data_IF_960668107196
#
_entry.id   IF_960668107196
#
_cell.length_a   1.000
_cell.length_b   1.000
_cell.length_c   1.000
_cell.angle_alpha   90.00
_cell.angle_beta   90.00
_cell.angle_gamma   90.00
#
_symmetry.space_group_name_H-M   'P 1'
#
loop_
_entity.id
_entity.type
_entity.pdbx_description
1 polymer ?
#
# COMPACT_ATOMS: atom_id res chain seq x y z
N UNK A 1 11.22 0.25 -15.27
CA UNK A 1 9.85 0.59 -15.58
C UNK A 1 8.65 -0.83 -15.92
N UNK A 2 9.38 -0.91 -17.64
CA UNK A 2 8.46 -1.80 -18.35
C UNK A 2 8.88 -3.27 -17.92
N UNK A 3 10.02 -3.79 -17.22
CA UNK A 3 10.47 -5.34 -16.97
C UNK A 3 9.72 -5.17 -15.63
N UNK A 4 9.36 -4.42 -14.96
CA UNK A 4 8.84 -4.79 -13.40
C UNK A 4 7.06 -4.86 -14.05
N UNK A 5 6.48 -4.45 -14.91
CA UNK A 5 5.51 -4.26 -15.41
C UNK A 5 5.20 -5.86 -16.06
N UNK A 6 5.79 -6.11 -16.63
CA UNK A 6 5.80 -7.52 -17.38
C UNK A 6 6.00 -8.89 -16.04
N UNK A 7 6.82 -8.64 -15.29
CA UNK A 7 7.27 -9.50 -14.01
C UNK A 7 5.45 -9.57 -13.59
N UNK A 8 5.06 -8.02 -13.04
CA UNK A 8 4.11 -8.04 -12.08
C UNK A 8 2.67 -8.78 -13.00
N UNK A 9 2.71 -8.72 -13.95
CA UNK A 9 1.70 -9.28 -15.09
C UNK A 9 1.49 -10.93 -14.87
N UNK A 10 2.78 -11.56 -14.90
CA UNK A 10 3.64 -13.07 -14.51
C UNK A 10 2.99 -13.93 -13.57
N UNK A 11 3.50 -12.93 -12.42
CA UNK A 11 2.91 -13.48 -11.30
C UNK A 11 0.77 -13.16 -11.23
N UNK A 12 0.59 -12.86 -11.47
CA UNK A 12 -1.22 -12.39 -11.69
C UNK A 12 -1.71 -14.31 -13.00
N UNK A 13 -0.95 -14.42 -14.16
CA UNK A 13 -0.80 -15.46 -14.44
C UNK A 13 -0.58 -16.55 -13.81
N UNK A 14 0.59 -16.55 -13.02
CA UNK A 14 0.32 -17.44 -12.52
C UNK A 14 -0.46 -18.10 -11.38
N UNK A 15 -0.76 -17.21 -10.43
CA UNK A 15 -1.83 -17.18 -9.44
C UNK A 15 -3.01 -17.67 -9.89
N UNK A 16 -3.58 -17.15 -11.52
CA UNK A 16 -4.99 -17.15 -11.98
C UNK A 16 -4.62 -19.09 -12.07
N UNK A 17 -3.73 -20.07 -12.47
CA UNK A 17 -3.05 -20.60 -12.79
C UNK A 17 -3.27 -22.11 -12.14
N UNK A 18 -2.36 -21.13 -11.22
CA UNK A 18 -2.29 -22.13 -9.76
C UNK A 18 -3.84 -22.40 -8.81
N UNK A 19 -4.44 -21.42 -8.69
CA UNK A 19 -5.75 -21.37 -8.16
C UNK A 19 -6.94 -22.03 -9.18
N UNK A 20 -7.16 -21.25 -10.25
CA UNK A 20 -8.49 -21.70 -11.06
C UNK A 20 -8.20 -22.80 -12.12
N UNK A 21 -6.43 -23.30 -12.29
CA UNK A 21 -6.19 -24.10 -13.69
C UNK A 21 -6.33 -23.35 -14.47
N UNK A 22 -5.62 -23.58 -15.49
CA UNK A 22 -4.89 -23.33 -16.70
C UNK A 22 -5.92 -22.89 -18.00
N UNK A 23 -6.90 -23.46 -17.59
CA UNK A 23 -7.99 -23.11 -18.81
C UNK A 23 -9.16 -21.94 -18.47
N UNK A 24 -9.40 -21.30 -19.22
CA UNK A 24 -10.52 -20.14 -19.66
C UNK A 24 -11.92 -20.79 -18.67
N UNK A 25 -12.19 -21.76 -19.11
CA UNK A 25 -13.58 -22.74 -18.45
C UNK A 25 -13.09 -23.11 -17.07
N UNK A 26 -12.37 -23.05 -16.77
CA UNK A 26 -11.88 -23.49 -15.40
C UNK A 26 -11.82 -22.41 -14.40
N UNK A 27 -11.20 -21.25 -15.02
CA UNK A 27 -10.84 -19.79 -14.40
C UNK A 27 -12.45 -19.28 -14.15
N UNK A 28 -13.10 -18.88 -15.15
CA UNK A 28 -14.67 -18.57 -14.77
C UNK A 28 -15.47 -19.66 -13.94
N UNK A 29 -15.18 -20.94 -13.93
CA UNK A 29 -16.26 -21.37 -12.59
C UNK A 29 -15.76 -21.50 -11.19
N UNK A 30 -14.31 -21.64 -11.88
CA UNK A 30 -13.93 -20.87 -10.15
C UNK A 30 -13.41 -19.77 -9.57
N UNK A 31 -13.27 -18.67 -10.20
CA UNK A 31 -13.08 -17.33 -10.00
C UNK A 31 -14.55 -17.03 -9.09
N UNK A 32 -15.67 -17.51 -9.35
CA UNK A 32 -16.72 -16.97 -8.64
C UNK A 32 -16.66 -17.89 -7.01
N UNK A 33 -16.10 -18.62 -6.86
CA UNK A 33 -16.00 -19.99 -5.67
C UNK A 33 -15.10 -18.85 -4.74
N UNK A 34 -13.50 -18.84 -5.87
CA UNK A 34 -12.60 -18.43 -4.93
C UNK A 34 -12.15 -16.92 -5.53
N UNK A 35 -12.31 -15.94 -4.58
CA UNK A 35 -11.96 -14.61 -4.51
C UNK A 35 -11.08 -14.28 -3.85
N UNK A 36 -9.74 -14.14 -4.48
CA UNK A 36 -8.26 -13.53 -4.09
C UNK A 36 -8.57 -12.16 -3.29
N UNK A 37 -7.94 -12.05 -2.27
CA UNK A 37 -8.09 -10.84 -1.73
C UNK A 37 -7.02 -9.63 -2.42
N UNK A 38 -6.99 -8.25 -2.48
CA UNK A 38 -6.38 -7.51 -3.65
C UNK A 38 -5.00 -7.62 -2.98
N UNK A 39 -4.77 -7.40 -1.38
CA UNK A 39 -3.61 -7.38 -1.05
C UNK A 39 -2.79 -8.80 -1.22
N UNK A 40 -3.37 -10.06 -0.97
CA UNK A 40 -2.72 -10.95 -1.76
C UNK A 40 -2.45 -11.24 -2.94
N UNK A 41 -3.29 -10.82 -4.09
CA UNK A 41 -2.88 -10.74 -5.21
C UNK A 41 -2.38 -9.66 -5.41
N UNK A 42 -1.87 -8.64 -5.42
CA UNK A 42 -1.65 -7.35 -5.99
C UNK A 42 0.14 -7.56 -5.39
N UNK A 43 -0.41 -7.69 -3.41
CA UNK A 43 1.35 -7.66 -3.00
C UNK A 43 2.47 -8.73 -3.41
N UNK A 44 1.44 -9.83 -3.57
CA UNK A 44 2.46 -10.62 -4.09
C UNK A 44 3.28 -10.67 -5.63
N UNK A 45 2.17 -10.02 -6.62
CA UNK A 45 2.95 -9.40 -7.89
C UNK A 45 4.14 -8.34 -7.34
N UNK A 46 3.37 -7.52 -6.44
CA UNK A 46 4.97 -6.82 -5.91
C UNK A 46 5.87 -7.50 -5.52
N UNK A 47 5.42 -8.41 -4.84
CA UNK A 47 6.94 -9.07 -3.98
C UNK A 47 7.65 -9.65 -4.42
N UNK A 48 7.30 -10.23 -5.85
CA UNK A 48 8.12 -11.55 -6.66
C UNK A 48 8.60 -10.38 -7.48
N UNK A 49 8.14 -9.41 -8.13
CA UNK A 49 8.68 -8.50 -9.07
C UNK A 49 9.60 -7.60 -8.76
N UNK A 50 9.97 -6.84 -7.30
CA UNK A 50 10.68 -6.59 -6.75
C UNK A 50 11.37 -6.69 -5.91
N UNK A 51 11.14 -7.90 -5.24
CA UNK A 51 11.42 -8.54 -3.84
C UNK A 51 10.97 -7.27 -2.85
N UNK A 52 11.83 -6.83 -1.57
CA UNK A 52 11.89 -6.08 -0.47
C UNK A 52 12.26 -4.71 -0.96
N UNK A 53 12.06 -4.07 -1.15
CA UNK A 53 13.04 -2.84 -1.76
C UNK A 53 12.65 -1.16 -0.61
N UNK A 54 13.61 -0.44 -1.51
CA UNK A 54 13.76 1.07 -0.34
C UNK A 54 12.10 1.62 -0.55
N UNK A 55 11.56 1.57 -1.93
CA UNK A 55 10.18 2.33 -1.73
C UNK A 55 9.50 1.71 -0.79
N UNK A 56 9.10 0.04 -0.81
CA UNK A 56 7.71 -0.23 -0.01
C UNK A 56 8.46 -0.14 1.45
N UNK A 57 9.63 0.12 1.46
CA UNK A 57 9.96 0.22 2.73
C UNK A 57 9.26 1.60 3.44
N UNK A 58 9.81 2.80 2.40
CA UNK A 58 9.53 4.18 2.60
C UNK A 58 8.15 3.76 2.87
N UNK A 59 6.93 3.43 2.66
CA UNK A 59 6.17 3.37 2.93
C UNK A 59 5.11 2.73 3.83
N UNK A 60 6.14 1.54 4.07
CA UNK A 60 5.65 0.62 5.61
C UNK A 60 6.15 1.59 6.52
N UNK A 61 7.03 2.15 6.49
CA UNK A 61 7.85 2.54 7.52
C UNK A 61 7.10 4.05 7.92
N UNK A 62 6.74 4.37 6.98
CA UNK A 62 5.84 6.06 7.66
C UNK A 62 4.68 5.50 7.98
N UNK A 63 3.57 4.38 7.60
CA UNK A 63 2.96 3.66 8.41
C UNK A 63 2.61 3.39 9.66
N UNK A 64 4.25 2.45 9.97
CA UNK A 64 4.52 2.45 11.19
C UNK A 64 4.55 3.53 11.93
N UNK A 65 5.21 4.43 11.62
CA UNK A 65 5.99 5.90 12.54
C UNK A 65 4.45 6.46 12.53
N UNK A 66 3.92 6.55 11.55
CA UNK A 66 2.71 7.86 11.74
C UNK A 66 1.46 7.74 11.74
N UNK A 67 1.07 6.77 11.69
CA UNK A 67 -0.09 6.18 12.02
C UNK A 67 -0.88 6.01 13.35
N UNK A 68 -2.15 5.97 13.78
CA UNK A 68 -2.09 5.49 15.01
C UNK A 68 -2.41 4.51 15.11
N UNK A 69 -3.08 3.76 14.21
CA UNK A 69 -3.02 2.21 14.45
C UNK A 69 -2.76 1.37 13.07
N UNK A 70 -2.46 0.25 12.92
CA UNK A 70 -1.89 -0.09 11.67
C UNK A 70 -3.34 -0.76 11.13
N UNK A 71 -3.69 -0.86 9.83
CA UNK A 71 -4.66 -1.41 8.84
C UNK A 71 -4.89 -3.00 9.22
N UNK A 72 -5.67 -3.55 9.59
CA UNK A 72 -6.11 -5.29 9.27
C UNK A 72 -5.66 -5.46 8.19
N UNK A 73 -4.93 -6.50 7.64
CA UNK A 73 -4.58 -6.95 6.19
C UNK A 73 -5.82 -7.25 5.52
N UNK A 74 -7.20 -7.57 5.71
CA UNK A 74 -8.04 -7.91 5.08
C UNK A 74 -8.38 -6.10 4.81
N UNK A 75 -7.61 -5.42 5.28
CA UNK A 75 -8.51 -3.72 5.59
C UNK A 75 -7.41 -3.22 3.92
N UNK A 76 -6.25 -3.84 4.02
CA UNK A 76 -5.58 -3.13 2.93
C UNK A 76 -6.35 -3.08 1.48
N UNK A 77 -6.51 -1.77 1.16
CA UNK A 77 -7.10 -1.31 0.27
C UNK A 77 -6.69 -0.23 -1.15
N UNK A 78 -7.07 -0.14 -1.84
CA UNK A 78 -6.16 0.75 -3.21
C UNK A 78 -4.68 0.62 -3.12
N UNK A 79 -4.09 1.87 -2.75
CA UNK A 79 -2.25 1.75 -3.27
C UNK A 79 -1.76 0.45 -1.55
N UNK A 80 -2.35 0.45 -0.77
CA UNK A 80 -2.06 0.22 0.29
C UNK A 80 -2.20 -1.92 -0.04
N UNK A 81 -3.02 -1.94 -1.13
CA UNK A 81 -3.05 -3.42 -0.99
C UNK A 81 -1.90 -3.60 -1.88
N UNK A 82 -1.23 -3.24 -3.03
CA UNK A 82 0.14 -3.09 -3.25
C UNK A 82 1.78 -3.07 -1.90
N UNK A 83 1.49 -2.01 -1.42
CA UNK A 83 2.47 -1.83 -0.73
C UNK A 83 2.60 -2.77 0.84
N UNK A 84 0.84 -2.56 1.36
CA UNK A 84 0.99 -3.43 2.35
C UNK A 84 0.81 -4.71 2.24
N UNK A 85 0.01 -5.49 1.35
CA UNK A 85 0.16 -6.68 1.02
C UNK A 85 1.50 -6.97 0.63
N UNK A 86 2.60 -6.14 0.13
CA UNK A 86 4.18 -6.85 -0.54
C UNK A 86 4.87 -6.88 0.88
N UNK A 87 4.24 -5.88 1.76
CA UNK A 87 4.70 -6.17 3.43
C UNK A 87 4.46 -7.36 4.24
N UNK A 88 3.41 -7.83 4.00
CA UNK A 88 2.87 -9.21 4.80
C UNK A 88 3.60 -10.10 3.77
N UNK A 89 3.37 -10.21 2.73
CA UNK A 89 4.34 -11.54 1.92
C UNK A 89 6.01 -11.26 2.35
N UNK A 90 6.30 -10.27 2.33
CA UNK A 90 7.73 -10.01 2.94
C UNK A 90 7.65 -10.44 4.24
N UNK A 91 7.09 -10.37 5.52
CA UNK A 91 6.75 -11.11 6.55
C UNK A 91 6.71 -12.63 6.81
N UNK A 92 5.54 -13.04 5.79
CA UNK A 92 5.24 -14.41 5.53
C UNK A 92 6.52 -15.25 4.84
N UNK A 93 7.37 -14.38 4.32
CA UNK A 93 8.43 -15.23 3.61
C UNK A 93 9.59 -14.98 4.38
N UNK A 94 9.52 -14.30 5.17
CA UNK A 94 10.99 -14.18 5.98
C UNK A 94 10.78 -15.37 7.43
N UNK A 95 9.20 -15.48 7.55
CA UNK A 95 9.11 -15.95 8.88
C UNK A 95 8.66 -17.70 8.39
N UNK A 96 8.15 -17.83 7.63
CA UNK A 96 8.11 -19.52 6.91
C UNK A 96 8.76 -19.77 5.70
N UNK A 97 9.42 -18.90 5.40
CA UNK A 97 9.97 -19.17 3.84
C UNK A 97 9.46 -19.54 2.74
N UNK A 98 10.25 -18.82 1.39
CA UNK A 98 9.53 -18.66 0.10
C UNK A 98 8.49 -19.42 -0.24
N UNK A 99 9.03 -21.11 0.23
CA UNK A 99 7.92 -22.18 -0.06
C UNK A 99 6.61 -22.14 0.31
N UNK A 100 6.44 -21.31 1.33
CA UNK A 100 5.17 -21.09 2.17
C UNK A 100 4.12 -20.36 1.11
N UNK A 101 4.82 -19.74 -0.21
CA UNK A 101 3.68 -19.12 -0.99
C UNK A 101 2.82 -20.39 -1.63
N UNK A 102 3.78 -20.97 -2.21
CA UNK A 102 3.46 -22.25 -2.90
C UNK A 102 2.54 -23.14 -2.00
N UNK A 103 2.55 -23.26 -1.11
CA UNK A 103 1.27 -24.23 -0.25
C UNK A 103 0.19 -23.76 0.35
N UNK A 104 0.64 -21.99 0.18
CA UNK A 104 -0.80 -21.11 0.76
C UNK A 104 -1.61 -21.56 -0.54
N UNK A 105 -0.96 -21.19 -1.75
CA UNK A 105 -2.00 -21.01 -2.67
C UNK A 105 -2.95 -22.65 -3.02
N UNK A 106 -1.45 -23.59 -2.54
CA UNK A 106 -2.22 -25.14 -3.07
C UNK A 106 -3.14 -25.49 -2.22
N UNK A 107 -2.84 -24.93 -1.08
CA UNK A 107 -4.10 -25.35 0.62
C UNK A 107 -5.18 -23.87 0.23
N UNK A 108 -5.40 -23.20 -0.52
CA UNK A 108 -6.48 -22.85 -0.87
C UNK A 108 -7.16 -22.93 -1.86
N UNK A 109 -6.31 -23.60 -2.99
CA UNK A 109 -6.77 -24.40 -4.03
C UNK A 109 -7.97 -25.68 -3.46
N UNK A 110 -7.67 -26.09 -2.80
CA UNK A 110 -7.46 -27.96 -1.81
C UNK A 110 -9.45 -27.35 -1.05
N UNK A 111 -8.80 -26.51 -0.40
CA UNK A 111 -10.01 -25.70 0.44
C UNK A 111 -11.20 -24.80 0.26
N UNK A 112 -11.01 -24.73 -1.51
CA UNK A 112 -11.63 -23.47 -1.87
C UNK A 112 -12.02 -22.03 -1.05
N UNK A 113 -10.91 -21.86 0.27
CA UNK A 113 -11.26 -20.74 1.27
C UNK A 113 -9.83 -20.45 1.28
N UNK A 114 -9.81 -18.94 1.89
CA UNK A 114 -8.59 -18.50 1.60
C UNK A 114 -8.20 -18.74 3.41
N UNK A 115 -9.07 -18.20 4.31
CA UNK A 115 -8.94 -17.97 5.62
C UNK A 115 -8.33 -19.84 6.13
N UNK A 116 -9.04 -21.14 5.36
CA UNK A 116 -8.48 -22.72 5.67
C UNK A 116 -7.86 -22.50 4.80
N UNK A 117 -6.85 -22.12 4.40
CA UNK A 117 -5.40 -22.53 3.18
C UNK A 117 -4.27 -21.78 4.03
N UNK A 118 -4.74 -20.70 4.33
CA UNK A 118 -3.82 -19.53 5.39
C UNK A 118 -3.43 -20.47 6.57
N UNK A 119 -4.54 -20.80 7.24
CA UNK A 119 -4.46 -21.63 7.98
C UNK A 119 -3.95 -22.92 8.33
N UNK A 120 -3.85 -23.85 7.38
CA UNK A 120 -3.09 -24.70 6.98
C UNK A 120 -1.99 -25.09 6.67
N UNK A 121 -1.51 -23.66 5.85
CA UNK A 121 -0.09 -23.51 5.42
C UNK A 121 0.78 -23.35 6.42
N UNK A 122 0.54 -22.10 6.98
CA UNK A 122 0.74 -21.08 7.87
C UNK A 122 0.41 -21.88 9.52
N UNK A 123 -0.15 -22.59 9.40
CA UNK A 123 -0.32 -23.08 11.31
C UNK A 123 -0.91 -22.14 11.97
N UNK A 124 -1.24 -20.79 11.33
CA UNK A 124 -2.23 -19.87 12.28
C UNK A 124 -3.33 -19.05 11.63
N UNK A 125 -3.93 -18.90 12.07
CA UNK A 125 -5.37 -17.93 11.60
C UNK A 125 -5.10 -16.34 11.50
N UNK A 126 -6.20 -16.17 10.77
CA UNK A 126 -6.05 -14.51 9.89
C UNK A 126 -6.09 -13.80 11.30
N UNK A 127 -6.58 -13.54 12.08
CA UNK A 127 -6.30 -12.93 13.65
C UNK A 127 -5.13 -13.03 14.22
N UNK A 128 -3.95 -14.40 14.23
CA UNK A 128 -3.11 -14.56 14.92
C UNK A 128 -1.96 -13.92 13.50
N UNK A 129 -2.39 -13.87 12.38
CA UNK A 129 -1.31 -13.90 11.06
C UNK A 129 -1.24 -11.94 11.60
N UNK A 130 -2.80 -11.35 11.76
CA UNK A 130 -2.50 -9.63 11.64
C UNK A 130 -1.76 -9.26 12.96
N UNK A 131 -2.03 -9.82 14.06
CA UNK A 131 -1.28 -9.61 15.42
C UNK A 131 0.44 -9.95 14.87
N UNK A 132 0.59 -11.02 14.42
CA UNK A 132 1.97 -11.34 14.24
C UNK A 132 2.99 -10.29 13.48
N UNK A 133 1.84 -9.99 12.23
CA UNK A 133 2.50 -8.97 11.71
C UNK A 133 2.26 -7.57 11.95
N UNK A 134 1.60 -7.19 12.53
CA UNK A 134 1.71 -5.79 13.12
C UNK A 134 2.67 -5.83 14.36
N UNK A 135 3.00 -6.94 15.41
CA UNK A 135 4.09 -7.06 15.90
C UNK A 135 5.80 -6.27 15.24
N UNK A 136 5.71 -7.56 14.03
CA UNK A 136 6.99 -7.64 13.00
C UNK A 136 6.91 -5.67 12.43
N UNK A 137 6.22 -5.37 12.81
CA UNK A 137 6.01 -3.83 11.98
C UNK A 137 6.77 -3.35 13.57
N UNK A 138 6.17 -3.46 14.33
CA UNK A 138 6.70 -2.30 15.48
C UNK A 138 8.19 -2.86 15.96
N UNK A 139 8.70 -4.14 15.81
CA UNK A 139 9.87 -4.92 15.95
C UNK A 139 10.95 -3.96 14.91
N UNK A 140 10.42 -4.02 13.94
CA UNK A 140 11.03 -3.36 12.93
C UNK A 140 11.33 -1.82 12.77
N UNK A 141 10.42 -0.98 13.19
CA UNK A 141 10.46 0.68 13.05
C UNK A 141 10.11 1.28 14.07
N UNK A 142 10.00 0.94 15.04
CA UNK A 142 9.43 1.46 16.29
C UNK A 142 10.85 2.03 17.42
N UNK A 143 12.06 1.25 16.91
CA UNK A 143 13.38 1.76 17.34
C UNK A 143 13.77 2.79 16.78
N UNK A 144 13.76 3.09 15.88
CA UNK A 144 13.62 4.20 14.82
C UNK A 144 13.01 5.88 15.90
N UNK A 145 12.03 5.36 15.80
CA UNK A 145 11.05 7.10 16.57
C UNK A 145 12.03 6.95 17.61
N UNK A 146 12.18 6.23 18.29
CA UNK A 146 13.43 6.89 20.02
C UNK A 146 14.37 7.31 19.71
N UNK A 147 14.98 6.92 18.46
CA UNK A 147 16.34 7.76 18.20
C UNK A 147 16.32 8.92 17.50
N UNK A 148 15.35 9.64 16.46
CA UNK A 148 15.15 10.38 16.26
C UNK A 148 14.21 11.59 16.46
N UNK A 149 14.47 12.90 16.18
CA UNK A 149 13.99 13.79 16.89
C UNK A 149 12.52 14.21 15.99
N UNK A 150 11.33 14.48 16.76
CA UNK A 150 9.87 14.11 16.42
C UNK A 150 9.73 15.57 15.38
N UNK A 151 9.50 15.59 14.04
CA UNK A 151 9.34 16.55 13.03
C UNK A 151 8.35 17.72 13.72
N UNK A 152 7.51 17.31 14.36
CA UNK A 152 6.88 18.61 15.07
C UNK A 152 7.52 19.65 16.35
N UNK A 153 8.90 18.74 16.83
CA UNK A 153 9.35 19.50 17.61
C UNK A 153 10.61 20.74 16.50
N UNK A 154 11.00 20.67 15.32
CA UNK A 154 11.89 21.11 14.69
C UNK A 154 11.27 21.94 13.43
N UNK A 155 10.14 21.91 12.88
CA UNK A 155 8.98 22.18 12.29
C UNK A 155 7.41 22.38 12.39
N UNK A 156 6.96 23.35 11.53
CA UNK A 156 6.08 23.44 11.91
C UNK A 156 5.04 23.25 10.87
N UNK A 157 3.62 22.48 11.04
CA UNK A 157 3.03 21.73 10.01
C UNK A 157 2.02 22.88 9.71
N UNK A 158 2.11 22.90 8.46
CA UNK A 158 1.34 24.32 7.75
C UNK A 158 -0.15 23.81 7.11
N UNK A 159 -0.72 22.68 6.67
CA UNK A 159 -1.53 21.43 6.31
C UNK A 159 -1.62 20.59 7.48
N UNK A 160 -3.34 19.93 7.57
CA UNK A 160 -3.41 19.34 8.29
C UNK A 160 -5.19 18.81 7.45
N UNK A 161 -4.99 16.96 7.32
CA UNK A 161 -6.07 16.62 6.60
C UNK A 161 -7.30 16.62 7.41
N UNK A 162 -7.40 16.39 8.59
CA UNK A 162 -8.94 16.93 9.08
C UNK A 162 -9.32 18.03 9.13
N UNK A 163 -8.22 19.38 9.16
CA UNK A 163 -8.83 20.35 9.23
C UNK A 163 -9.59 20.63 7.69
N UNK A 164 -8.34 20.55 7.08
CA UNK A 164 -9.08 20.65 5.37
C UNK A 164 -9.80 19.60 4.59
N UNK A 165 -10.00 18.81 5.44
CA UNK A 165 -11.13 17.40 4.93
C UNK A 165 -10.85 17.04 3.72
N UNK A 166 -9.69 16.70 3.68
CA UNK A 166 -8.68 15.91 2.17
C UNK A 166 -7.55 15.15 2.61
N UNK A 167 -7.46 14.13 1.19
CA UNK A 167 -6.33 13.05 1.83
C UNK A 167 -5.01 13.63 1.06
N UNK A 168 -5.12 14.09 0.09
CA UNK A 168 -3.88 14.69 -0.22
C UNK A 168 -3.28 15.87 -0.48
N UNK A 169 -2.08 16.21 0.57
CA UNK A 169 -1.30 17.44 0.14
C UNK A 169 0.42 16.80 -0.50
N UNK A 170 0.47 17.49 -1.62
CA UNK A 170 1.75 16.36 -1.89
C UNK A 170 2.63 17.99 -2.97
N UNK A 171 3.81 16.96 -3.06
CA UNK A 171 4.94 17.99 -4.21
C UNK A 171 4.98 19.02 -3.44
N UNK A 172 5.36 19.79 -2.68
CA UNK A 172 5.06 20.79 -2.02
C UNK A 172 6.52 21.73 -2.78
N UNK A 173 6.62 22.78 -2.92
CA UNK A 173 7.58 23.65 -3.51
C UNK A 173 7.88 25.14 -3.41
N UNK A 174 8.74 25.34 -2.48
CA UNK A 174 8.89 26.96 -2.18
C UNK A 174 9.80 28.18 -2.96
N UNK A 175 8.81 29.04 -2.83
CA UNK A 175 9.64 29.97 -4.08
C UNK A 175 11.02 30.59 -3.54
N UNK A 176 11.40 30.97 -4.66
CA UNK A 176 13.00 31.43 -4.61
C UNK A 176 13.12 32.45 -3.04
N UNK A 177 11.67 34.01 -3.15
CA UNK A 177 12.09 34.37 -1.92
C UNK A 177 11.44 33.79 -0.47
N UNK A 178 11.00 32.96 -0.50
CA UNK A 178 10.91 31.85 0.76
C UNK A 178 9.46 31.99 1.06
N UNK A 179 8.61 33.23 0.74
CA UNK A 179 6.91 33.29 1.26
C UNK A 179 6.46 32.65 0.41
N UNK A 180 6.20 32.07 -0.31
CA UNK A 180 4.83 30.91 -1.27
C UNK A 180 5.24 29.87 -1.38
N UNK A 181 4.66 28.80 -1.09
CA UNK A 181 4.42 27.41 -1.25
C UNK A 181 3.90 26.88 -2.48
N UNK A 182 4.32 26.67 -3.80
CA UNK A 182 3.27 26.01 -4.76
C UNK A 182 2.94 24.27 -4.09
N UNK A 183 2.15 23.89 -4.28
CA UNK A 183 1.44 22.54 -4.02
C UNK A 183 0.24 21.82 -4.81
N UNK A 184 0.15 20.80 -4.49
CA UNK A 184 -0.79 19.91 -5.19
C UNK A 184 -1.49 19.91 -4.08
N UNK A 185 -3.31 19.80 -3.79
CA UNK A 185 -4.35 19.67 -3.01
C UNK A 185 -5.51 19.58 -3.69
N UNK A 186 -6.06 18.44 -2.68
CA UNK A 186 -7.47 17.81 -3.05
C UNK A 186 -8.46 18.74 -2.17
N UNK A 187 -8.13 19.42 -1.72
CA UNK A 187 -9.07 20.42 -0.43
C UNK A 187 -10.26 21.22 -1.12
N UNK A 188 -10.52 21.05 -2.45
CA UNK A 188 -11.73 21.16 -3.33
C UNK A 188 -12.31 20.25 -4.30
N UNK A 189 -12.15 18.99 -3.65
CA UNK A 189 -12.82 18.20 -4.61
C UNK A 189 -11.09 17.62 -5.37
N UNK A 190 -11.52 17.75 -6.88
CA UNK A 190 -10.17 17.04 -7.59
C UNK A 190 -8.99 17.86 -7.39
N UNK A 191 -7.69 17.26 -7.84
CA UNK A 191 -6.30 17.49 -7.36
C UNK A 191 -6.04 18.90 -8.48
N UNK A 192 -6.03 20.14 -7.75
CA UNK A 192 -5.31 21.25 -8.23
C UNK A 192 -4.29 21.85 -7.70
N UNK A 193 -3.59 23.03 -8.43
CA UNK A 193 -2.60 23.06 -7.59
C UNK A 193 -2.32 24.88 -7.41
N UNK A 194 -2.21 24.58 -6.26
CA UNK A 194 -2.43 26.05 -5.05
C UNK A 194 -1.07 26.96 -4.42
N UNK A 195 -1.14 27.72 -4.35
CA UNK A 195 -0.12 28.53 -3.56
C UNK A 195 -0.80 28.97 -2.07
N UNK A 196 0.24 28.20 -1.33
CA UNK A 196 -0.13 28.90 0.12
C UNK A 196 1.12 30.37 0.53
N UNK A 197 0.60 30.37 1.59
CA UNK A 197 1.58 31.20 2.78
C UNK A 197 2.65 30.78 3.20
N UNK A 198 3.59 30.82 3.00
CA UNK A 198 5.08 29.99 3.63
C UNK A 198 5.02 30.55 5.28
N UNK A 199 4.40 31.62 5.44
CA UNK A 199 4.92 31.78 7.34
C UNK A 199 3.45 31.18 8.01
N UNK A 200 2.23 31.21 7.34
CA UNK A 200 1.46 30.49 8.08
C UNK A 200 0.07 29.71 7.29
N UNK A 201 0.41 28.97 6.21
CA UNK A 201 -0.19 28.00 5.88
C UNK A 201 -1.30 28.32 4.97
N UNK A 202 -1.63 29.94 4.89
CA UNK A 202 -2.89 29.71 4.36
C UNK A 202 -2.96 29.92 2.92
N UNK A 203 -3.70 29.17 2.46
CA UNK A 203 -4.21 28.84 0.90
C UNK A 203 -4.94 30.44 0.16
N UNK A 204 -3.64 30.99 -0.26
CA UNK A 204 -3.72 32.36 -1.08
C UNK A 204 -4.68 32.51 -2.49
N UNK A 205 -4.15 30.94 -3.76
CA UNK A 205 -4.49 31.34 -4.60
C UNK A 205 -4.67 29.75 -5.16
N UNK A 206 -5.68 29.14 -5.72
CA UNK A 206 -5.81 28.35 -6.59
C UNK A 206 -4.79 28.64 -8.17
N UNK A 207 -4.12 27.75 -8.54
CA UNK A 207 -3.37 28.30 -9.41
C UNK A 207 -4.07 27.87 -11.11
N UNK A 208 -3.88 26.20 -11.03
CA UNK A 208 -4.47 25.03 -11.42
C UNK A 208 -5.80 24.34 -11.33
N UNK A 209 -6.83 24.62 -11.73
CA UNK A 209 -7.99 23.91 -11.69
C UNK A 209 -7.70 22.29 -12.38
N UNK A 210 -7.71 21.24 -11.71
CA UNK A 210 -7.70 19.61 -12.18
C UNK A 210 -9.18 19.46 -12.82
N UNK A 211 -9.30 18.83 -14.09
CA UNK A 211 -10.46 18.37 -14.46
C UNK A 211 -10.34 16.92 -14.02
N UNK A 212 -11.89 16.67 -13.83
CA UNK A 212 -12.01 15.34 -13.61
C UNK A 212 -12.59 14.49 -15.05
N UNK A 213 -11.26 14.14 -15.06
CA UNK A 213 -11.61 13.48 -16.43
C UNK A 213 -11.21 11.40 -15.71
N UNK A 214 -11.65 10.66 -16.46
CA UNK A 214 -11.21 9.32 -15.64
C UNK A 214 -9.70 9.36 -16.45
N UNK A 215 -9.48 10.19 -17.36
CA UNK A 215 -8.18 9.47 -17.85
C UNK A 215 -6.88 10.05 -16.95
N UNK A 216 -7.05 10.96 -16.24
CA UNK A 216 -6.46 11.31 -14.90
C UNK A 216 -6.32 10.47 -13.77
N UNK A 217 -7.20 10.25 -13.60
CA UNK A 217 -7.15 8.90 -12.13
C UNK A 217 -6.41 7.62 -12.56
N UNK A 218 -5.57 7.28 -13.31
CA UNK A 218 -4.74 6.65 -13.64
C UNK A 218 -3.25 7.09 -13.87
N UNK A 219 -3.23 8.06 -13.60
CA UNK A 219 -1.43 8.60 -13.10
C UNK A 219 -1.55 8.20 -11.69
N UNK A 220 -0.77 7.00 -12.14
CA UNK A 220 -0.14 6.82 -10.73
C UNK A 220 1.29 7.43 -10.14
N UNK A 221 0.96 8.02 -9.29
CA UNK A 221 2.12 8.77 -8.31
C UNK A 221 2.56 8.23 -7.44
#
# INVERSE_FOLDING_TARGET
EFKHVIHHELVHALINDMVYGGSVRNMLANSIKIQIPMWMNEGLAEYLSTGWDTNSEMWIRDLAMNWDSFPQINELTGYMSYRGGQSVWNFITEKWGEESIAEIFFQIKQSSKIETGLKRALGVDNKTLNEQWHQYLKEQYWPDIKKRENIRDIARQLTDHEKLNNTYNVAPAISPDGRYIAMFSNKSGPMALYLLSADDGNFEKKIIQGERNAEFEELHI
#
